data_IF_514071749104
#
_entry.id   IF_514071749104
#
_cell.length_a   1.000
_cell.length_b   1.000
_cell.length_c   1.000
_cell.angle_alpha   90.00
_cell.angle_beta   90.00
_cell.angle_gamma   90.00
#
_symmetry.space_group_name_H-M   'P 1'
#
loop_
_entity.id
_entity.type
_entity.pdbx_description
1 polymer ?
#
# COMPACT_ATOMS: atom_id res chain seq x y z
N UNK A 1 -7.01 -0.51 -3.75
CA UNK A 1 -6.25 -0.33 -4.99
C UNK A 1 -5.12 -1.16 -5.35
N UNK A 2 -4.91 -1.65 -6.74
CA UNK A 2 -3.89 -2.36 -7.10
C UNK A 2 -2.83 -1.97 -7.55
N UNK A 3 -2.04 -0.97 -7.75
CA UNK A 3 -0.95 -0.29 -8.22
C UNK A 3 -0.46 0.86 -7.53
N UNK A 4 0.83 1.41 -7.68
CA UNK A 4 1.12 2.81 -6.61
C UNK A 4 -0.09 3.89 -7.24
N UNK A 5 0.22 3.84 -8.71
CA UNK A 5 -0.54 4.83 -9.17
C UNK A 5 -2.14 5.31 -8.91
N UNK A 6 -2.57 4.54 -8.79
CA UNK A 6 -4.16 4.52 -8.09
C UNK A 6 -3.61 4.89 -6.79
N UNK A 7 -2.95 4.76 -6.05
CA UNK A 7 -3.20 5.29 -4.74
C UNK A 7 -2.84 6.50 -4.64
N UNK A 8 -1.57 7.09 -5.58
CA UNK A 8 -1.22 8.26 -5.49
C UNK A 8 -2.64 9.70 -6.01
N UNK A 9 -3.34 8.77 -7.12
CA UNK A 9 -4.29 9.36 -7.41
C UNK A 9 -6.03 9.78 -6.42
N UNK A 10 -5.45 8.87 -5.56
CA UNK A 10 -6.45 8.77 -4.13
C UNK A 10 -6.30 9.71 -3.58
N UNK A 11 -4.77 9.91 -3.02
CA UNK A 11 -4.05 10.66 -1.77
C UNK A 11 -4.49 12.15 -2.56
N UNK A 12 -3.85 12.55 -4.01
CA UNK A 12 -4.36 13.66 -4.32
C UNK A 12 -5.49 14.42 -4.71
N UNK A 13 -6.55 13.07 -4.47
CA UNK A 13 -7.78 13.31 -4.23
C UNK A 13 -9.03 13.62 -2.83
N UNK A 14 -7.61 13.70 -1.83
CA UNK A 14 -7.91 13.97 -0.67
C UNK A 14 -8.31 12.76 0.68
N UNK A 15 -7.83 11.17 -0.45
CA UNK A 15 -8.16 10.69 0.77
C UNK A 15 -6.55 10.48 1.83
N UNK A 16 -7.15 10.41 2.95
CA UNK A 16 -6.00 10.51 4.21
C UNK A 16 -5.27 8.79 4.12
N UNK A 17 -6.15 7.96 3.93
CA UNK A 17 -5.89 6.77 3.84
C UNK A 17 -5.90 5.78 2.54
N UNK A 18 -4.67 5.26 1.76
CA UNK A 18 -5.13 4.36 1.01
C UNK A 18 -4.67 3.38 1.38
N UNK A 19 -5.43 2.47 0.68
CA UNK A 19 -5.35 0.72 0.77
C UNK A 19 -4.82 -0.16 -0.25
N UNK A 20 -3.52 -0.71 -1.00
CA UNK A 20 -2.84 -1.66 -1.33
C UNK A 20 -3.16 -2.92 -1.03
N UNK A 21 -4.07 -3.73 -1.75
CA UNK A 21 -4.44 -4.79 -1.61
C UNK A 21 -3.74 -6.10 -2.36
N UNK A 22 -2.44 -6.55 -0.87
CA UNK A 22 -1.02 -7.22 -1.80
C UNK A 22 -1.19 -8.35 -1.99
N UNK A 23 -2.31 -9.64 -1.35
CA UNK A 23 -2.59 -10.66 -2.17
C UNK A 23 -3.01 -10.86 -3.04
N UNK A 24 -3.91 -9.65 -3.15
CA UNK A 24 -4.40 -9.20 -4.83
C UNK A 24 -4.02 -9.18 -5.87
N UNK A 25 -2.56 -8.54 -5.92
CA UNK A 25 -1.75 -8.00 -6.32
C UNK A 25 -0.76 -9.09 -6.86
N UNK A 26 -0.28 -10.02 -5.73
CA UNK A 26 0.47 -11.12 -6.16
C UNK A 26 -0.42 -12.12 -6.72
N UNK A 27 -1.54 -12.68 -6.59
CA UNK A 27 -2.80 -13.54 -7.15
C UNK A 27 -2.86 -13.00 -8.41
N UNK A 28 -2.36 -11.67 -8.89
CA UNK A 28 -2.75 -10.81 -10.35
C UNK A 28 -1.53 -11.36 -11.41
N UNK A 29 -0.10 -12.13 -10.31
CA UNK A 29 1.33 -12.13 -10.93
C UNK A 29 1.88 -10.92 -10.84
N UNK A 30 1.39 -9.76 -9.77
CA UNK A 30 2.21 -8.55 -9.55
C UNK A 30 2.99 -8.72 -8.28
N UNK A 31 4.11 -7.53 -7.99
CA UNK A 31 4.28 -7.62 -6.56
C UNK A 31 3.62 -6.72 -5.73
N UNK A 32 3.00 -7.09 -4.82
CA UNK A 32 2.26 -6.79 -3.94
C UNK A 32 2.93 -5.52 -2.85
N UNK A 33 3.78 -6.14 -2.12
CA UNK A 33 5.05 -5.51 -1.72
C UNK A 33 5.89 -4.45 -2.33
N UNK A 34 6.83 -4.58 -3.50
CA UNK A 34 7.53 -3.67 -4.70
C UNK A 34 5.73 -2.20 -4.58
N UNK A 35 4.73 -2.57 -4.32
CA UNK A 35 3.83 -1.99 -4.81
C UNK A 35 3.60 -0.83 -3.88
N UNK A 36 3.62 -1.54 -2.39
CA UNK A 36 3.78 -0.80 -1.10
C UNK A 36 4.76 0.15 -1.27
N UNK A 37 5.72 -0.34 -1.68
CA UNK A 37 7.39 0.75 -1.10
C UNK A 37 6.90 1.64 -2.56
N UNK A 38 6.89 1.58 -3.90
CA UNK A 38 6.83 2.31 -4.41
C UNK A 38 5.49 3.65 -4.25
N UNK A 39 4.45 3.30 -3.95
CA UNK A 39 3.24 3.89 -2.98
C UNK A 39 4.19 4.96 -1.68
N UNK A 40 4.55 3.78 -1.03
CA UNK A 40 4.98 5.21 -0.15
C UNK A 40 6.46 6.10 -0.25
N UNK A 41 7.12 5.83 -1.17
CA UNK A 41 8.22 7.00 -1.62
C UNK A 41 7.10 7.78 -2.78
N UNK A 42 6.07 7.69 -3.36
CA UNK A 42 5.03 8.89 -4.16
C UNK A 42 4.48 9.29 -2.55
N UNK A 43 4.29 9.39 -1.96
CA UNK A 43 3.42 9.57 -1.02
C UNK A 43 3.98 10.84 -0.10
N UNK A 44 5.34 10.44 -0.06
CA UNK A 44 6.30 10.82 0.52
C UNK A 44 6.60 12.48 -0.50
N UNK A 45 6.59 11.91 -1.77
CA UNK A 45 7.34 13.43 -2.40
C UNK A 45 5.82 14.32 -2.69
N UNK A 46 5.06 13.44 -2.59
CA UNK A 46 3.55 14.21 -3.52
C UNK A 46 2.19 14.47 -2.55
N UNK A 47 2.11 13.68 -1.37
CA UNK A 47 1.11 13.63 -0.81
C UNK A 47 1.50 13.30 0.95
N UNK A 48 2.45 14.16 1.42
CA UNK A 48 2.91 13.36 2.91
C UNK A 48 1.67 13.45 4.05
N UNK A 49 0.42 13.81 3.72
CA UNK A 49 -0.68 13.94 4.74
C UNK A 49 -1.59 12.47 4.85
N UNK A 50 -0.99 11.98 3.73
CA UNK A 50 -2.03 10.44 3.47
C UNK A 50 -0.58 9.28 3.70
N UNK A 51 -1.42 8.42 4.39
CA UNK A 51 -0.52 7.57 4.62
C UNK A 51 -1.37 5.77 3.86
N UNK A 52 -0.20 4.77 4.27
CA UNK A 52 -0.56 3.59 3.23
C UNK A 52 -1.62 2.63 4.79
N UNK A 53 -2.56 1.90 4.69
CA UNK A 53 -3.00 0.97 4.91
C UNK A 53 -3.08 -0.14 4.76
N UNK A 54 -2.35 -0.97 4.70
CA UNK A 54 -1.85 -2.15 3.44
C UNK A 54 -3.29 -3.12 4.00
N UNK A 55 -2.94 -3.55 3.13
CA UNK A 55 -4.54 -4.70 3.37
C UNK A 55 -4.29 -5.96 2.02
N UNK A 56 -5.77 -6.49 2.50
CA UNK A 56 -5.78 -8.09 2.07
C UNK A 56 -4.07 -9.05 2.30
N UNK A 57 -4.25 -9.27 3.50
CA UNK A 57 -2.61 -10.39 2.90
C UNK A 57 -3.86 -12.15 3.47
N UNK A 58 -2.54 -12.67 2.89
CA UNK A 58 -2.90 -14.23 2.54
C UNK A 58 -1.70 -14.89 4.24
N UNK A 59 -0.70 -14.40 4.57
CA UNK A 59 0.37 -15.08 5.11
C UNK A 59 0.73 -13.43 6.15
N UNK A 60 1.36 -13.82 7.45
CA UNK A 60 1.62 -12.88 8.39
C UNK A 60 2.65 -12.44 7.72
N UNK A 61 3.69 -12.93 6.87
CA UNK A 61 4.94 -12.34 6.25
C UNK A 61 4.42 -11.47 5.22
N UNK A 62 3.37 -11.25 4.43
CA UNK A 62 3.22 -10.19 3.79
C UNK A 62 2.66 -8.79 4.65
N UNK A 63 2.41 -8.98 6.07
CA UNK A 63 1.72 -7.93 6.81
C UNK A 63 2.99 -7.71 7.24
N UNK A 64 4.70 -8.18 7.81
CA UNK A 64 5.58 -7.77 8.27
C UNK A 64 6.71 -7.03 6.97
N UNK A 65 6.30 -7.62 5.70
CA UNK A 65 6.63 -7.20 4.88
C UNK A 65 6.54 -5.36 4.38
N UNK A 66 5.19 -5.56 4.62
CA UNK A 66 4.59 -4.02 4.73
C UNK A 66 4.94 -3.49 5.79
N UNK A 67 4.71 -3.66 6.87
CA UNK A 67 5.42 -2.80 8.13
C UNK A 67 7.20 -2.31 7.94
N UNK A 68 7.73 -3.48 7.25
CA UNK A 68 9.15 -3.57 7.17
C UNK A 68 9.54 -2.09 6.09
N UNK A 69 8.80 -2.23 4.63
CA UNK A 69 8.50 -1.42 3.62
C UNK A 69 8.21 0.17 4.84
N UNK A 70 8.23 0.48 5.63
CA UNK A 70 7.34 2.36 6.22
C UNK A 70 6.11 1.68 6.36
N UNK A 71 4.75 0.92 5.92
CA UNK A 71 3.69 1.60 6.19
C UNK A 71 3.52 1.33 7.51
N UNK A 72 2.13 2.83 7.59
CA UNK A 72 2.05 3.65 8.86
C UNK A 72 1.26 2.46 9.51
N UNK A 73 0.25 2.19 9.11
CA UNK A 73 -0.63 0.68 9.30
C UNK A 73 -1.06 -0.26 7.88
N UNK A 74 -1.72 -1.07 9.06
CA UNK A 74 -2.04 -2.53 8.27
C UNK A 74 -3.27 -3.12 8.69
N UNK A 75 -4.39 -3.30 7.72
CA UNK A 75 -5.69 -4.13 8.56
C UNK A 75 -5.39 -5.89 8.32
N UNK A 76 -6.03 -6.39 9.75
CA UNK A 76 -5.81 -8.06 9.34
C UNK A 76 -7.62 -8.46 9.48
N UNK A 77 -7.67 -9.54 9.38
CA UNK A 77 -9.17 -10.13 9.61
C UNK A 77 -9.69 -9.65 11.05
#
# INVERSE_FOLDING_TARGET
MYSAAQGLLAALAGAKYVAPYVNRVDAQGGDGIRTVQELQALLEMHAPESMVLAASFKTPRQALDCLLAGCESITLP
#
